data_IF_711819427989
#
_entry.id   IF_711819427989
#
_cell.length_a   1.000
_cell.length_b   1.000
_cell.length_c   1.000
_cell.angle_alpha   90.00
_cell.angle_beta   90.00
_cell.angle_gamma   90.00
#
_symmetry.space_group_name_H-M   'P 1'
#
loop_
_entity.id
_entity.type
_entity.pdbx_description
1 polymer ?
#
# COMPACT_ATOMS: atom_id res chain seq x y z
N UNK A 1 -23.42 -0.91 8.79
CA UNK A 1 -22.53 -0.48 8.29
C UNK A 1 -21.55 -1.45 8.43
N UNK A 2 -20.76 -2.06 6.82
CA UNK A 2 -19.98 -3.38 7.13
C UNK A 2 -18.42 -2.70 7.39
N UNK A 3 -17.40 -3.27 8.21
CA UNK A 3 -16.47 -3.18 8.43
C UNK A 3 -15.48 -3.39 7.21
N UNK A 4 -14.88 -2.10 6.19
CA UNK A 4 -14.05 -1.76 5.21
C UNK A 4 -13.15 -3.01 4.89
N UNK A 5 -12.12 -3.31 6.37
CA UNK A 5 -11.47 -3.57 6.25
C UNK A 5 -11.44 -5.63 6.70
N UNK A 6 -12.90 -6.03 7.51
CA UNK A 6 -13.07 -7.50 7.19
C UNK A 6 -12.66 -7.87 6.04
N UNK A 7 -12.37 -9.48 6.27
CA UNK A 7 -12.52 -10.04 5.32
C UNK A 7 -11.22 -9.95 3.82
N UNK A 8 -10.61 -9.17 4.23
CA UNK A 8 -9.42 -8.01 3.15
C UNK A 8 -8.25 -9.83 3.67
N UNK A 9 -7.19 -9.79 2.16
CA UNK A 9 -5.81 -11.02 2.23
C UNK A 9 -5.43 -10.35 3.96
N UNK A 10 -5.17 -11.58 4.53
CA UNK A 10 -4.37 -11.75 5.50
C UNK A 10 -3.19 -10.76 5.53
N UNK A 11 -1.91 -10.92 4.58
CA UNK A 11 -1.06 -10.19 4.30
C UNK A 11 -1.09 -8.51 4.38
N UNK A 12 -2.23 -7.76 4.50
CA UNK A 12 -2.86 -6.88 4.36
C UNK A 12 -2.34 -6.27 5.96
N UNK A 13 -2.85 -7.20 6.87
CA UNK A 13 -2.91 -6.51 8.27
C UNK A 13 -1.30 -7.03 8.68
N UNK A 14 -0.82 -7.76 8.31
CA UNK A 14 0.49 -8.12 8.77
C UNK A 14 1.79 -6.84 7.92
N UNK A 15 0.68 -6.46 6.69
CA UNK A 15 1.94 -5.55 5.94
C UNK A 15 1.98 -4.01 6.22
N UNK A 16 0.59 -3.35 6.79
CA UNK A 16 0.01 -2.15 6.79
C UNK A 16 -0.25 -2.04 8.19
N UNK A 17 -0.47 -0.94 8.81
CA UNK A 17 -1.15 -0.73 9.92
C UNK A 17 -2.26 0.54 9.30
N UNK A 18 -3.33 0.08 9.71
CA UNK A 18 -4.62 0.50 9.12
C UNK A 18 -5.59 1.14 10.04
N UNK A 19 -6.43 2.07 9.97
CA UNK A 19 -7.17 2.91 11.03
C UNK A 19 -8.40 1.80 12.03
N UNK A 20 -7.87 1.73 13.03
CA UNK A 20 -8.11 0.78 14.39
C UNK A 20 -7.28 -0.33 14.72
N UNK A 21 -5.57 -0.27 14.11
CA UNK A 21 -5.27 -1.54 13.58
C UNK A 21 -4.68 -2.09 15.60
N UNK A 22 -4.68 -2.99 15.99
CA UNK A 22 -4.13 -3.54 17.19
C UNK A 22 -2.71 -3.14 16.85
N UNK A 23 -1.71 -2.40 17.33
CA UNK A 23 0.05 -2.45 17.39
C UNK A 23 0.59 -2.36 18.76
N UNK A 24 1.28 -3.18 19.06
CA UNK A 24 1.92 -3.10 20.19
C UNK A 24 0.97 -2.74 21.40
N UNK A 25 0.09 -3.41 21.72
CA UNK A 25 -0.74 -3.35 22.61
C UNK A 25 -1.92 -2.18 23.09
N UNK A 26 -2.01 -1.33 21.78
CA UNK A 26 -2.86 -0.39 21.77
C UNK A 26 -3.54 -0.58 20.13
N UNK A 27 -5.06 0.44 20.49
CA UNK A 27 -5.34 0.72 19.06
C UNK A 27 -4.77 1.73 18.23
N UNK A 28 -4.23 1.87 16.78
CA UNK A 28 -3.85 2.78 15.94
C UNK A 28 -5.29 3.98 15.62
N UNK A 29 -5.34 5.08 16.83
CA UNK A 29 -6.81 5.38 16.04
C UNK A 29 -5.67 6.55 14.80
N UNK A 30 -6.85 6.20 13.57
CA UNK A 30 -6.44 7.37 12.69
C UNK A 30 -7.86 7.78 12.12
N UNK A 31 -7.70 9.04 12.64
CA UNK A 31 -9.04 9.86 12.16
C UNK A 31 -8.55 11.26 11.37
N UNK A 32 -8.95 11.39 10.50
CA UNK A 32 -8.65 12.77 9.71
C UNK A 32 -9.58 14.00 9.95
N UNK A 33 -10.40 13.49 10.11
CA UNK A 33 -11.71 14.83 10.46
C UNK A 33 -12.93 13.94 11.01
N UNK A 34 -13.88 14.79 11.25
CA UNK A 34 -15.24 14.56 11.00
C UNK A 34 -16.77 14.55 9.75
N UNK A 35 -17.41 14.17 9.29
CA UNK A 35 -18.32 13.73 8.70
C UNK A 35 -19.53 14.41 9.47
N UNK A 36 -19.48 15.70 9.23
CA UNK A 36 -20.92 16.63 9.92
C UNK A 36 -22.07 16.51 8.87
N UNK A 37 -22.97 16.33 9.48
CA UNK A 37 -24.76 15.92 9.11
C UNK A 37 -25.29 17.13 8.77
N UNK A 38 -25.31 17.02 7.25
CA UNK A 38 -26.24 18.56 6.77
C UNK A 38 -27.86 17.54 6.51
N UNK A 39 -29.00 17.86 7.57
CA UNK A 39 -30.10 17.79 7.18
C UNK A 39 -30.77 18.69 6.19
N UNK A 40 -30.81 19.72 5.71
CA UNK A 40 -31.36 20.46 4.85
C UNK A 40 -30.44 19.72 3.27
N UNK A 41 -29.44 19.70 3.13
CA UNK A 41 -29.34 18.84 1.91
C UNK A 41 -28.89 17.46 1.49
N UNK A 42 -29.10 16.94 2.90
CA UNK A 42 -29.61 15.46 3.38
C UNK A 42 -27.93 15.07 2.43
N UNK A 43 -26.73 15.40 2.98
CA UNK A 43 -25.18 15.25 2.70
C UNK A 43 -24.30 15.50 3.78
N UNK A 44 -23.19 15.06 4.07
CA UNK A 44 -22.08 15.32 4.69
C UNK A 44 -21.41 16.39 4.54
N UNK A 45 -20.69 16.85 5.56
CA UNK A 45 -19.36 18.06 5.24
C UNK A 45 -18.29 17.43 6.16
N UNK A 46 -17.30 17.09 5.23
CA UNK A 46 -15.69 17.06 5.89
C UNK A 46 -15.35 18.38 6.34
N UNK A 47 -15.36 17.97 7.89
CA UNK A 47 -14.57 19.03 8.84
C UNK A 47 -13.27 18.28 8.89
N UNK A 48 -12.30 18.92 8.40
CA UNK A 48 -10.93 18.57 9.10
C UNK A 48 -10.41 19.50 10.15
N UNK A 49 -9.54 18.96 11.24
CA UNK A 49 -8.83 20.03 11.77
C UNK A 49 -7.70 20.68 11.49
N UNK A 50 -7.29 21.71 11.68
CA UNK A 50 -5.51 22.40 11.66
C UNK A 50 -4.87 21.84 12.45
N UNK A 51 -4.67 20.95 13.59
CA UNK A 51 -4.44 20.66 14.42
C UNK A 51 -4.17 19.08 14.85
N UNK A 52 -3.27 18.34 14.95
CA UNK A 52 -3.44 16.95 15.80
C UNK A 52 -4.15 16.71 16.84
N UNK A 53 -4.71 15.80 17.67
CA UNK A 53 -5.44 15.33 18.78
C UNK A 53 -6.49 16.37 19.52
N UNK A 54 -7.04 16.98 18.55
CA UNK A 54 -7.84 18.48 19.11
C UNK A 54 -9.61 17.34 19.13
N UNK A 55 -10.15 18.19 19.67
CA UNK A 55 -11.81 17.81 19.64
C UNK A 55 -12.60 18.64 18.77
N UNK A 56 -13.62 17.95 18.76
CA UNK A 56 -14.66 18.19 17.82
C UNK A 56 -15.77 19.32 18.70
N UNK A 57 -16.66 19.94 18.25
CA UNK A 57 -17.34 20.72 19.28
C UNK A 57 -18.39 20.41 20.24
N UNK A 58 -18.80 18.90 19.57
CA UNK A 58 -18.94 18.00 20.68
C UNK A 58 -18.40 17.11 21.56
N UNK A 59 -17.02 17.47 21.73
CA UNK A 59 -16.21 17.25 22.54
C UNK A 59 -15.82 15.85 23.05
N UNK A 60 -15.89 14.94 21.22
CA UNK A 60 -15.04 13.63 21.16
C UNK A 60 -13.88 14.26 19.84
N UNK A 61 -13.31 12.99 19.75
CA UNK A 61 -12.12 13.74 19.06
C UNK A 61 -12.44 14.09 17.31
N UNK A 62 -11.72 15.15 16.62
CA UNK A 62 -12.00 15.34 15.40
C UNK A 62 -10.76 15.22 14.14
N UNK A 63 -9.64 15.35 14.98
CA UNK A 63 -8.08 14.69 14.56
C UNK A 63 -7.24 14.08 14.94
N UNK A 64 -7.18 12.62 14.90
CA UNK A 64 -6.36 11.66 15.89
C UNK A 64 -4.70 12.21 16.12
N UNK A 65 -4.38 12.31 16.99
CA UNK A 65 -2.70 12.49 17.71
C UNK A 65 -2.38 11.76 15.99
N UNK A 66 -2.69 10.41 15.98
CA UNK A 66 -1.69 9.53 14.77
C UNK A 66 -2.80 9.64 12.90
N UNK A 67 -3.65 10.39 13.43
CA UNK A 67 -4.30 10.83 11.96
C UNK A 67 -3.47 11.00 10.72
N UNK A 68 -4.15 10.48 10.13
CA UNK A 68 -3.47 11.40 8.20
C UNK A 68 -3.88 12.76 8.38
N UNK A 69 -2.94 13.73 8.09
CA UNK A 69 -2.98 14.88 7.48
C UNK A 69 -2.76 15.74 6.04
N UNK A 70 -3.17 16.51 5.81
CA UNK A 70 -2.81 16.98 4.03
C UNK A 70 -1.45 17.96 4.62
N UNK A 71 -1.09 18.88 5.11
CA UNK A 71 -0.05 19.73 5.79
C UNK A 71 0.77 19.88 6.47
N UNK A 72 0.76 19.08 7.65
CA UNK A 72 1.63 18.27 8.99
C UNK A 72 2.86 17.27 8.56
N UNK A 73 3.96 17.48 9.12
CA UNK A 73 5.30 16.37 8.75
C UNK A 73 4.78 15.36 9.86
N UNK A 74 5.53 14.16 9.25
CA UNK A 74 5.48 13.22 10.31
C UNK A 74 4.18 12.53 10.61
N UNK A 75 3.18 12.60 9.40
CA UNK A 75 1.94 11.94 9.55
C UNK A 75 1.79 11.12 8.48
N UNK A 76 0.74 10.17 8.42
CA UNK A 76 0.39 9.54 7.08
C UNK A 76 -0.33 10.85 5.96
N UNK A 77 0.71 10.26 4.88
CA UNK A 77 -0.25 11.08 3.93
C UNK A 77 -1.52 9.89 3.28
N UNK A 78 -2.07 8.93 3.14
CA UNK A 78 -2.36 7.55 3.03
C UNK A 78 -3.62 7.38 3.52
N UNK A 79 -3.48 7.59 5.15
CA UNK A 79 -4.51 7.07 6.16
C UNK A 79 -3.77 5.46 6.02
N UNK A 80 -2.47 4.98 5.95
CA UNK A 80 -1.66 3.91 6.48
C UNK A 80 -0.72 4.08 7.02
N UNK A 81 0.27 3.38 8.04
CA UNK A 81 1.47 3.16 8.41
C UNK A 81 1.74 1.85 7.79
N UNK A 82 3.15 1.81 7.39
CA UNK A 82 3.85 0.76 6.97
C UNK A 82 3.97 -0.49 8.47
N UNK A 83 3.37 -1.45 8.59
CA UNK A 83 3.77 -2.36 9.47
C UNK A 83 5.18 -3.73 9.25
N UNK A 84 5.19 -3.54 8.10
CA UNK A 84 6.12 -4.84 7.91
C UNK A 84 7.26 -4.47 8.18
N UNK A 85 8.07 -5.05 8.66
CA UNK A 85 9.87 -5.18 8.87
C UNK A 85 9.76 -3.75 9.92
N UNK A 86 8.53 -3.89 10.92
CA UNK A 86 8.64 -2.98 12.04
C UNK A 86 8.52 -3.91 13.09
N UNK A 87 9.71 -3.59 14.19
CA UNK A 87 9.62 -4.68 15.63
C UNK A 87 8.35 -4.66 15.95
N UNK A 88 7.75 -5.63 16.92
CA UNK A 88 6.16 -5.90 17.49
C UNK A 88 6.55 -5.61 18.93
N UNK A 89 7.96 -5.71 19.45
CA UNK A 89 8.51 -5.49 20.88
C UNK A 89 8.06 -4.33 21.84
N UNK A 90 7.29 -4.09 23.00
CA UNK A 90 6.94 -3.25 23.61
C UNK A 90 8.17 -2.44 23.87
N UNK A 91 8.23 -1.31 23.45
CA UNK A 91 9.25 -0.12 24.06
C UNK A 91 10.31 -0.22 22.53
N UNK A 92 10.17 -1.27 21.72
CA UNK A 92 11.25 -0.85 20.62
C UNK A 92 11.12 -0.03 19.82
N UNK A 93 12.11 0.50 19.45
CA UNK A 93 12.64 2.10 18.70
C UNK A 93 12.04 3.21 19.62
N UNK A 94 12.13 2.70 20.68
CA UNK A 94 12.41 4.27 21.56
C UNK A 94 14.42 4.13 21.51
N UNK A 95 14.55 5.60 21.99
CA UNK A 95 15.82 6.05 22.20
C UNK A 95 16.26 4.96 22.91
N UNK A 96 17.40 4.30 23.30
CA UNK A 96 18.13 3.30 23.97
C UNK A 96 17.84 1.79 24.06
N UNK A 97 16.59 1.40 23.41
CA UNK A 97 15.67 -0.13 23.23
C UNK A 97 16.62 -0.26 21.51
N UNK A 98 16.54 0.45 21.19
CA UNK A 98 16.33 0.17 19.36
C UNK A 98 15.65 -0.88 18.88
N UNK A 99 15.59 -1.32 17.74
CA UNK A 99 14.81 -2.22 16.78
C UNK A 99 15.64 -2.88 15.65
N UNK A 100 15.84 -3.99 16.04
CA UNK A 100 16.75 -5.03 15.51
C UNK A 100 15.96 -5.62 14.31
N UNK A 101 15.44 -5.81 12.63
CA UNK A 101 14.95 -6.30 12.02
C UNK A 101 15.98 -6.80 10.91
N UNK A 102 15.86 -7.99 10.24
CA UNK A 102 16.59 -8.55 9.51
C UNK A 102 16.01 -7.65 8.20
N UNK A 103 16.59 -7.12 7.38
CA UNK A 103 16.51 -6.82 5.87
C UNK A 103 16.43 -7.82 4.78
N UNK A 104 15.80 -8.87 4.48
CA UNK A 104 15.71 -9.69 3.94
C UNK A 104 15.92 -9.69 2.15
N UNK A 105 16.82 -10.28 1.94
CA UNK A 105 17.86 -10.05 0.52
C UNK A 105 16.74 -10.81 -0.04
N UNK A 106 16.91 -12.10 -0.04
CA UNK A 106 16.48 -13.66 -0.63
C UNK A 106 15.22 -14.30 0.13
N UNK A 107 14.06 -14.66 0.24
CA UNK A 107 13.67 -15.96 1.13
C UNK A 107 12.66 -16.75 -0.57
N UNK A 108 12.20 -17.75 0.59
CA UNK A 108 12.05 -19.06 -0.22
C UNK A 108 10.57 -18.31 -0.53
N UNK A 109 9.70 -17.78 -0.36
CA UNK A 109 9.23 -17.20 -1.51
C UNK A 109 8.97 -16.79 -2.94
N UNK A 110 10.57 -16.39 -2.98
CA UNK A 110 10.66 -16.17 -4.10
C UNK A 110 11.00 -17.03 -4.86
N UNK A 111 11.83 -18.32 -4.12
CA UNK A 111 11.68 -19.40 -5.27
C UNK A 111 11.13 -19.87 -6.22
N UNK A 112 9.56 -20.05 -5.16
CA UNK A 112 8.55 -20.95 -5.34
C UNK A 112 7.86 -19.72 -6.94
N UNK A 113 7.53 -18.21 -6.45
CA UNK A 113 6.94 -17.75 -7.43
C UNK A 113 8.17 -17.71 -8.90
N UNK A 114 9.11 -17.01 -8.87
CA UNK A 114 10.36 -17.37 -9.78
C UNK A 114 9.82 -18.62 -10.64
N UNK A 115 9.76 -19.84 -10.01
CA UNK A 115 9.28 -21.11 -10.69
C UNK A 115 8.23 -21.15 -10.82
N UNK A 116 7.34 -20.78 -10.03
CA UNK A 116 5.82 -20.54 -10.86
C UNK A 116 6.19 -19.64 -12.21
N UNK A 117 6.15 -18.28 -12.50
CA UNK A 117 6.50 -17.58 -13.38
C UNK A 117 6.86 -18.36 -14.20
N UNK A 118 8.07 -19.02 -14.19
CA UNK A 118 8.63 -19.39 -15.50
C UNK A 118 8.23 -20.96 -16.08
N UNK A 119 7.36 -21.33 -15.32
CA UNK A 119 6.88 -22.55 -15.55
C UNK A 119 5.60 -22.51 -16.40
N UNK A 120 5.23 -20.72 -15.93
CA UNK A 120 4.01 -20.51 -16.79
C UNK A 120 3.86 -20.27 -18.01
N UNK A 121 5.22 -19.16 -18.04
CA UNK A 121 5.73 -19.04 -19.96
C UNK A 121 6.72 -19.99 -20.52
N UNK A 122 6.51 -21.23 -19.70
CA UNK A 122 6.94 -22.51 -20.39
C UNK A 122 5.28 -23.26 -20.82
N UNK A 123 4.25 -22.91 -20.80
CA UNK A 123 3.53 -23.44 -20.84
C UNK A 123 3.25 -24.79 -19.85
N UNK A 124 3.88 -24.69 -18.88
CA UNK A 124 4.01 -25.66 -18.00
C UNK A 124 2.32 -25.91 -16.73
N UNK A 125 1.22 -25.10 -16.97
CA UNK A 125 0.67 -24.04 -15.99
C UNK A 125 0.20 -25.37 -14.61
N UNK A 126 0.08 -26.63 -14.66
CA UNK A 126 0.04 -27.73 -13.81
C UNK A 126 1.34 -27.39 -12.70
N UNK A 127 2.47 -27.19 -13.63
CA UNK A 127 3.26 -27.09 -12.51
C UNK A 127 3.81 -25.75 -11.84
N UNK A 128 3.30 -24.60 -12.63
CA UNK A 128 3.27 -23.15 -12.10
C UNK A 128 2.10 -22.76 -10.97
N UNK A 129 0.77 -24.11 -10.95
CA UNK A 129 0.12 -23.69 -10.03
C UNK A 129 0.48 -24.59 -8.41
N UNK A 130 1.29 -25.46 -8.83
CA UNK A 130 1.87 -26.63 -7.66
C UNK A 130 2.99 -25.72 -7.31
N UNK A 131 3.58 -24.93 -7.70
CA UNK A 131 4.54 -23.83 -7.01
C UNK A 131 4.23 -22.25 -5.96
N UNK A 132 2.97 -22.41 -7.05
CA UNK A 132 2.24 -20.05 -6.58
C UNK A 132 1.31 -20.89 -5.31
N UNK A 133 0.68 -22.52 -5.32
CA UNK A 133 -0.28 -22.50 -4.40
C UNK A 133 0.16 -22.54 -2.92
N UNK A 134 1.22 -22.93 -2.43
CA UNK A 134 2.25 -22.91 -1.30
C UNK A 134 2.01 -21.77 -0.84
N UNK A 135 2.45 -20.51 -1.81
CA UNK A 135 2.45 -19.32 -0.78
C UNK A 135 0.74 -19.15 -0.44
N UNK A 136 -0.09 -18.90 -1.29
CA UNK A 136 -1.13 -18.54 -1.14
C UNK A 136 -2.04 -19.60 0.32
N UNK A 137 -2.06 -20.47 -0.08
CA UNK A 137 -2.00 -21.47 1.41
C UNK A 137 -1.31 -20.59 2.84
N UNK A 138 -0.40 -20.61 2.90
CA UNK A 138 1.17 -19.87 3.68
C UNK A 138 -0.04 -18.24 4.19
N UNK A 139 -0.57 -17.49 2.82
CA UNK A 139 -0.82 -16.87 3.38
C UNK A 139 -2.67 -16.46 4.40
N UNK A 140 -3.11 -17.48 4.01
CA UNK A 140 -4.64 -17.94 4.64
C UNK A 140 -5.45 -18.34 3.58
N UNK A 141 -5.03 -18.48 2.48
CA UNK A 141 -6.52 -19.24 1.68
C UNK A 141 -6.62 -20.16 1.14
N UNK A 142 -8.03 -20.77 0.88
CA UNK A 142 -8.14 -22.19 1.09
C UNK A 142 -8.77 -22.44 0.09
N UNK A 143 -9.12 -23.60 -0.16
CA UNK A 143 -10.54 -24.19 -1.37
C UNK A 143 -10.17 -23.48 -2.52
N UNK A 144 -11.78 -22.91 -3.24
CA UNK A 144 -11.89 -22.02 -4.14
C UNK A 144 -10.99 -21.02 -4.18
N UNK A 145 -10.12 -20.48 -3.28
CA UNK A 145 -9.51 -19.40 -3.52
C UNK A 145 -7.89 -19.87 -3.76
N UNK A 146 -7.51 -21.14 -3.90
CA UNK A 146 -6.54 -21.29 -4.75
C UNK A 146 -6.71 -21.63 -5.90
N UNK A 147 -5.34 -21.23 -7.23
CA UNK A 147 -5.47 -21.07 -8.37
C UNK A 147 -5.76 -22.92 -8.99
N UNK A 148 -5.68 -23.05 -9.82
CA UNK A 148 -6.52 -24.21 -10.78
C UNK A 148 -5.76 -23.69 -12.36
N UNK A 149 -5.27 -24.37 -13.02
CA UNK A 149 -5.05 -24.40 -13.98
C UNK A 149 -5.88 -23.33 -15.04
N UNK A 150 -7.13 -23.57 -15.08
CA UNK A 150 -8.46 -22.72 -15.60
C UNK A 150 -7.67 -21.09 -15.27
N UNK A 151 -7.81 -21.24 -13.92
CA UNK A 151 -7.98 -19.55 -13.30
C UNK A 151 -6.60 -19.17 -13.19
N UNK A 152 -5.45 -19.58 -13.36
CA UNK A 152 -3.79 -19.18 -12.88
C UNK A 152 -3.71 -17.95 -14.64
N UNK A 153 -3.38 -16.85 -14.40
CA UNK A 153 -3.15 -15.95 -15.21
C UNK A 153 -1.83 -15.48 -15.03
N UNK A 154 -1.21 -15.00 -16.10
CA UNK A 154 -0.16 -13.68 -15.91
C UNK A 154 0.00 -12.33 -14.87
N UNK A 155 -1.39 -12.35 -14.92
CA UNK A 155 -1.87 -10.98 -14.15
C UNK A 155 -1.87 -11.49 -12.88
N UNK A 156 -2.20 -12.86 -12.24
CA UNK A 156 -2.90 -13.33 -10.98
C UNK A 156 -0.89 -13.60 -10.18
N UNK A 157 -0.15 -14.32 -11.59
CA UNK A 157 1.34 -14.56 -10.60
C UNK A 157 1.60 -13.05 -10.63
N UNK A 158 1.77 -11.75 -11.35
CA UNK A 158 2.00 -10.59 -11.11
C UNK A 158 1.52 -10.05 -10.11
N UNK A 159 0.51 -10.43 -9.83
CA UNK A 159 -0.30 -10.00 -8.56
C UNK A 159 0.09 -10.88 -7.41
N UNK A 160 0.19 -11.91 -6.99
CA UNK A 160 1.02 -12.59 -5.92
C UNK A 160 2.23 -12.21 -5.60
N UNK A 161 3.09 -11.48 -6.64
CA UNK A 161 4.41 -11.03 -6.46
C UNK A 161 4.34 -9.92 -5.66
N UNK A 162 3.33 -9.26 -6.42
CA UNK A 162 2.75 -7.43 -6.07
C UNK A 162 2.70 -7.47 -4.35
N UNK A 163 1.96 -8.38 -4.19
CA UNK A 163 1.25 -8.66 -2.23
C UNK A 163 2.22 -9.34 -1.73
N UNK A 164 3.06 -10.39 -2.19
CA UNK A 164 3.67 -11.17 -1.30
C UNK A 164 5.21 -10.33 -1.23
N UNK A 165 5.85 -9.47 -2.07
CA UNK A 165 6.56 -8.48 -1.87
C UNK A 165 6.35 -7.24 -1.57
N UNK A 166 5.40 -6.78 -1.03
CA UNK A 166 4.84 -5.73 -0.96
C UNK A 166 5.94 -4.98 -0.11
N UNK A 167 6.94 -3.81 -0.57
CA UNK A 167 7.74 -2.64 0.81
C UNK A 167 9.31 -3.83 1.04
N UNK A 168 9.40 -4.72 0.03
CA UNK A 168 11.00 -5.72 -0.35
C UNK A 168 11.64 -5.19 -1.21
N UNK A 169 11.13 -3.84 -2.14
CA UNK A 169 12.23 -3.40 -3.48
C UNK A 169 11.70 -4.00 -4.85
N UNK A 170 11.11 -5.25 -4.81
CA UNK A 170 10.56 -5.95 -5.91
C UNK A 170 9.85 -4.93 -6.99
N UNK A 171 9.11 -3.86 -6.72
CA UNK A 171 7.78 -4.03 -7.00
C UNK A 171 8.45 -2.94 -8.62
N UNK A 172 9.71 -2.25 -8.24
CA UNK A 172 10.18 -1.16 -9.45
C UNK A 172 11.37 -2.23 -10.52
N UNK A 173 11.53 -3.16 -10.09
CA UNK A 173 12.26 -4.06 -10.88
C UNK A 173 11.29 -5.17 -11.56
N UNK A 174 10.27 -5.55 -10.91
CA UNK A 174 9.36 -6.45 -11.66
C UNK A 174 8.81 -5.49 -12.78
N UNK A 175 8.21 -4.65 -12.57
CA UNK A 175 7.52 -3.75 -13.60
C UNK A 175 8.59 -3.45 -14.78
N UNK A 176 9.88 -2.95 -14.40
CA UNK A 176 11.05 -3.25 -15.11
C UNK A 176 11.40 -4.37 -16.15
N UNK A 177 10.92 -5.69 -15.87
CA UNK A 177 11.67 -6.53 -16.30
C UNK A 177 10.47 -7.45 -17.36
N UNK A 178 8.89 -7.11 -16.81
CA UNK A 178 8.00 -7.28 -17.65
C UNK A 178 7.30 -6.30 -18.55
N UNK A 179 8.28 -5.37 -18.93
CA UNK A 179 8.04 -4.12 -19.39
C UNK A 179 6.89 -3.51 -19.61
N UNK A 180 6.44 -3.48 -18.59
CA UNK A 180 4.82 -2.41 -18.07
C UNK A 180 4.97 -1.37 -17.24
N UNK A 181 6.51 -0.72 -16.88
CA UNK A 181 6.46 0.21 -15.71
C UNK A 181 6.07 1.59 -16.70
N UNK A 182 5.84 1.80 -17.86
CA UNK A 182 5.66 3.36 -18.50
C UNK A 182 4.32 3.03 -18.87
N UNK A 183 3.51 2.25 -18.92
CA UNK A 183 2.28 1.50 -19.29
C UNK A 183 1.34 1.88 -17.80
N UNK A 184 1.73 1.09 -16.49
CA UNK A 184 1.54 1.70 -15.13
C UNK A 184 1.62 2.92 -14.81
N UNK A 185 2.39 3.45 -14.91
CA UNK A 185 2.82 5.08 -13.98
C UNK A 185 3.12 5.82 -15.86
N UNK A 186 2.15 6.42 -16.12
CA UNK A 186 1.97 6.66 -17.82
C UNK A 186 2.03 8.38 -17.58
N UNK A 187 1.86 9.02 -16.09
CA UNK A 187 1.68 10.45 -16.15
C UNK A 187 0.17 10.40 -16.57
N UNK A 188 -0.96 9.90 -16.34
CA UNK A 188 -2.33 10.17 -16.93
C UNK A 188 -2.76 9.91 -15.58
N UNK A 189 -3.36 11.58 -15.17
CA UNK A 189 -4.33 11.68 -14.03
C UNK A 189 -5.66 10.65 -13.90
N UNK A 190 -5.97 9.89 -14.60
CA UNK A 190 -7.46 9.31 -14.98
C UNK A 190 -6.95 7.54 -14.89
N UNK A 191 -5.02 7.72 -15.01
CA UNK A 191 -5.13 6.16 -14.69
C UNK A 191 -4.77 5.66 -13.40
N UNK A 192 -5.77 5.22 -12.77
CA UNK A 192 -5.57 4.72 -11.57
C UNK A 192 -4.23 3.80 -10.68
N UNK A 193 -3.75 3.34 -11.90
CA UNK A 193 -2.39 2.85 -11.38
C UNK A 193 -1.17 3.93 -11.04
N UNK A 194 -1.30 5.19 -11.71
CA UNK A 194 -0.53 6.32 -12.06
C UNK A 194 -0.39 7.29 -11.02
N UNK A 195 -1.89 7.03 -10.35
CA UNK A 195 -2.55 8.25 -8.86
C UNK A 195 -2.25 7.45 -7.64
N UNK A 196 -1.40 8.19 -7.09
CA UNK A 196 -1.29 7.18 -5.15
C UNK A 196 -2.70 8.09 -4.91
N UNK A 197 -3.76 7.02 -4.32
CA UNK A 197 -5.05 7.05 -3.83
C UNK A 197 -4.52 7.21 -1.90
N UNK A 198 -5.17 8.05 -1.25
CA UNK A 198 -5.35 7.56 0.48
C UNK A 198 -7.04 7.56 0.59
N UNK A 199 -6.93 6.81 1.59
CA UNK A 199 -8.12 6.44 1.98
C UNK A 199 -8.35 7.34 3.79
N UNK A 200 -8.68 8.46 4.11
CA UNK A 200 -9.04 8.92 4.93
C UNK A 200 -10.41 8.56 5.85
N UNK A 201 -9.91 8.29 7.38
CA UNK A 201 -11.10 8.09 8.25
C UNK A 201 -11.52 9.10 8.55
N UNK A 202 -13.06 9.21 8.18
CA UNK A 202 -14.12 10.48 9.67
C UNK A 202 -15.09 9.91 10.06
N UNK A 203 -14.63 10.33 11.24
CA UNK A 203 -15.87 9.68 12.61
C UNK A 203 -17.13 10.50 12.34
N UNK A 204 -18.49 10.10 11.92
CA UNK A 204 -19.45 10.85 11.43
C UNK A 204 -20.20 11.24 12.75
N UNK A 205 -20.63 12.98 12.59
CA UNK A 205 -21.46 13.62 13.34
C UNK A 205 -23.04 13.55 12.85
N UNK A 206 -23.29 12.57 14.05
CA UNK A 206 -24.71 12.90 13.06
C UNK A 206 -25.74 12.59 14.67
N UNK A 207 -25.57 13.59 15.64
CA UNK A 207 -27.16 14.03 16.64
C UNK A 207 -27.97 13.64 16.26
N UNK A 208 -29.13 12.26 17.11
CA UNK A 208 -30.24 12.02 17.06
C UNK A 208 -30.54 10.67 15.97
N UNK A 209 -29.50 10.39 15.83
CA UNK A 209 -29.28 8.77 14.48
C UNK A 209 -27.99 8.16 15.35
N UNK A 210 -28.43 7.47 16.31
CA UNK A 210 -27.34 6.70 17.40
C UNK A 210 -27.38 5.56 16.20
N UNK A 211 -27.48 5.05 15.08
CA UNK A 211 -26.90 4.15 14.61
C UNK A 211 -25.72 4.70 13.51
N UNK A 212 -25.83 5.67 12.73
CA UNK A 212 -24.35 6.42 12.43
C UNK A 212 -23.79 7.43 13.26
N UNK A 213 -24.12 8.04 14.12
CA UNK A 213 -23.59 8.78 15.02
C UNK A 213 -22.08 7.89 15.88
N UNK A 214 -21.14 8.55 15.50
CA UNK A 214 -19.92 8.36 16.13
C UNK A 214 -19.35 6.63 15.27
N UNK A 215 -20.14 6.23 14.45
CA UNK A 215 -19.36 5.47 12.79
C UNK A 215 -18.52 6.12 12.17
N UNK A 216 -17.61 5.86 11.57
CA UNK A 216 -16.76 5.72 10.22
C UNK A 216 -16.99 6.05 8.67
N UNK A 217 -16.75 6.93 8.07
CA UNK A 217 -16.87 6.70 6.92
C UNK A 217 -15.37 6.66 6.54
N UNK A 218 -15.04 5.93 5.33
CA UNK A 218 -13.74 6.26 4.20
C UNK A 218 -14.48 6.71 3.14
N UNK A 219 -12.79 7.53 3.31
CA UNK A 219 -12.85 8.36 1.63
C UNK A 219 -11.64 8.22 0.59
N UNK A 220 -12.17 8.09 -0.09
CA UNK A 220 -11.14 7.56 -1.55
C UNK A 220 -10.79 9.04 -1.80
N UNK A 221 -9.45 9.20 -1.93
CA UNK A 221 -9.14 10.37 -2.64
C UNK A 221 -7.77 10.93 -3.12
N UNK A 222 -7.14 11.67 -3.84
CA UNK A 222 -5.95 11.83 -4.32
C UNK A 222 -5.00 12.02 -3.16
N UNK A 223 -4.01 11.23 -2.99
CA UNK A 223 -3.01 11.45 -1.71
C UNK A 223 -2.50 13.29 -1.76
N UNK A 224 -3.04 13.76 -0.75
CA UNK A 224 -2.56 15.33 -0.98
C UNK A 224 -0.99 16.07 -1.07
N UNK A 225 -0.42 14.88 -0.75
CA UNK A 225 1.38 14.48 -1.35
C UNK A 225 1.64 14.86 -2.49
N UNK A 226 1.08 13.82 -3.31
CA UNK A 226 1.41 12.74 -4.20
C UNK A 226 0.11 13.26 -5.27
N UNK A 227 0.02 14.50 -5.69
CA UNK A 227 -1.14 14.80 -6.22
C UNK A 227 -1.02 14.66 -8.38
N UNK A 228 0.43 14.67 -8.21
CA UNK A 228 0.84 14.33 -9.43
C UNK A 228 0.93 13.04 -9.88
N UNK A 229 0.51 12.83 -11.26
CA UNK A 229 0.52 11.08 -11.27
C UNK A 229 2.13 10.68 -11.66
N UNK A 230 2.36 9.28 -11.48
CA UNK A 230 3.85 8.84 -11.60
C UNK A 230 3.80 8.66 -13.52
N UNK A 231 4.89 9.09 -13.99
CA UNK A 231 5.45 9.30 -14.79
C UNK A 231 6.84 8.32 -15.25
N UNK A 232 6.71 7.00 -15.64
CA UNK A 232 7.98 6.43 -16.37
C UNK A 232 7.72 6.21 -17.76
N UNK A 233 9.09 6.84 -18.34
CA UNK A 233 9.40 6.90 -19.36
C UNK A 233 10.59 5.83 -20.18
N UNK A 234 10.43 5.78 -21.13
CA UNK A 234 11.49 4.26 -21.71
C UNK A 234 12.93 4.51 -21.33
N UNK A 235 13.26 5.97 -21.18
CA UNK A 235 14.08 5.61 -20.50
C UNK A 235 14.77 5.29 -19.24
N UNK A 236 13.25 5.17 -18.44
CA UNK A 236 13.90 5.23 -17.13
C UNK A 236 13.97 3.48 -17.32
N UNK A 237 13.70 2.69 -18.17
CA UNK A 237 14.15 1.24 -17.90
C UNK A 237 15.67 1.03 -17.79
N UNK A 238 16.20 1.81 -18.55
CA UNK A 238 18.11 1.79 -18.05
C UNK A 238 18.45 2.98 -17.63
N UNK A 239 19.61 2.34 -16.52
CA UNK A 239 20.70 3.05 -15.69
C UNK A 239 21.06 3.85 -16.94
N UNK A 240 21.46 5.43 -16.31
CA UNK A 240 22.35 6.43 -17.09
C UNK A 240 24.06 6.11 -16.54
N UNK A 241 24.91 5.81 -17.58
CA UNK A 241 26.59 5.79 -17.01
C UNK A 241 26.59 7.43 -16.76
N UNK A 242 27.59 7.95 -15.89
CA UNK A 242 28.09 9.03 -15.21
C UNK A 242 28.57 9.90 -16.48
N UNK A 243 29.14 10.55 -16.96
CA UNK A 243 29.47 11.36 -18.00
C UNK A 243 31.18 11.41 -17.75
N UNK A 244 31.09 11.13 -16.63
CA UNK A 244 32.98 11.13 -16.08
C UNK A 244 33.36 9.62 -16.52
N UNK A 245 32.85 9.14 -16.56
CA UNK A 245 33.00 7.16 -16.46
C UNK A 245 33.09 7.31 -18.20
N UNK A 246 32.35 7.55 -18.77
CA UNK A 246 32.40 7.55 -20.49
C UNK A 246 33.75 8.12 -20.78
N UNK A 247 33.99 9.39 -20.16
CA UNK A 247 35.34 10.36 -20.46
C UNK A 247 36.61 9.33 -20.20
N UNK A 248 36.70 8.72 -19.17
CA UNK A 248 37.53 7.77 -18.50
C UNK A 248 37.68 6.80 -19.42
N UNK A 249 36.75 6.14 -20.21
CA UNK A 249 37.19 4.85 -21.24
C UNK A 249 35.68 4.87 -22.50
N UNK A 250 37.04 5.21 -23.08
CA UNK A 250 36.16 5.63 -24.70
C UNK A 250 35.63 4.32 -24.94
N UNK A 251 35.62 2.88 -24.72
CA UNK A 251 34.58 1.85 -24.93
C UNK A 251 33.57 1.61 -24.07
N UNK A 252 33.20 2.51 -23.08
CA UNK A 252 31.72 2.66 -22.46
C UNK A 252 31.15 3.72 -22.99
N UNK A 253 29.97 2.88 -23.79
CA UNK A 253 28.81 3.47 -24.47
C UNK A 253 27.75 3.62 -23.65
N UNK A 254 27.16 4.74 -23.52
CA UNK A 254 25.63 4.90 -23.23
C UNK A 254 24.99 4.64 -23.38
N UNK A 255 23.59 3.88 -21.94
CA UNK A 255 22.69 3.42 -22.27
C UNK A 255 21.45 4.05 -23.56
N UNK A 256 20.94 3.31 -24.07
CA UNK A 256 19.47 3.79 -24.94
C UNK A 256 18.77 4.83 -24.13
N UNK A 257 18.58 5.61 -24.87
CA UNK A 257 17.66 6.91 -24.06
C UNK A 257 18.02 7.89 -23.13
N UNK A 258 19.54 7.93 -23.02
CA UNK A 258 20.26 8.40 -21.99
C UNK A 258 21.49 8.93 -22.54
#
# INVERSE_FOLDING_TARGET
LTDIFANKDARMYGTVIYPGAPFKGTTVDMQAGVAVWNAATNTYALQEGANLGVNYTDGRLQVSASGPHRSIAEVSNTGFYLRKFIDNGGGTSTRGIQSDVWWIWFRLSEMYLNAAEAAFELGRTADAVTYINPIRERAGFAGANLFTTATLTRDRIRAEFRSEFAFEDHRVWDLKRWRIADQVWNGNQNNPNSVVYALYPYRVVRPGDAARDGKYIFVKLVAPRFRTPRLFQQFNYYSRFDQAIINNNSKITQNPFN
#
